data_IF_398583073682
#
_entry.id   IF_398583073682
#
_cell.length_a   1.000
_cell.length_b   1.000
_cell.length_c   1.000
_cell.angle_alpha   90.00
_cell.angle_beta   90.00
_cell.angle_gamma   90.00
#
_symmetry.space_group_name_H-M   'P 1'
#
loop_
_entity.id
_entity.type
_entity.pdbx_description
1 polymer ?
#
# COMPACT_ATOMS: atom_id res chain seq x y z
N UNK A 1 -70.11 -4.73 -26.00
CA UNK A 1 -70.11 -5.09 -24.71
C UNK A 1 -69.70 -4.24 -23.50
N UNK A 2 -70.62 -3.28 -22.82
CA UNK A 2 -70.33 -2.32 -21.87
C UNK A 2 -69.29 -3.04 -20.55
N UNK A 3 -68.62 -2.59 -19.63
CA UNK A 3 -68.44 -2.83 -18.34
C UNK A 3 -69.27 -2.27 -17.73
N UNK A 4 -69.40 -3.18 -16.39
CA UNK A 4 -70.16 -2.84 -15.38
C UNK A 4 -69.40 -1.63 -14.00
N UNK A 5 -70.26 -1.11 -13.62
CA UNK A 5 -69.85 0.26 -12.48
C UNK A 5 -69.95 -0.67 -11.17
N UNK A 6 -68.96 0.09 -9.87
CA UNK A 6 -68.36 0.13 -8.87
C UNK A 6 -69.88 -0.33 -7.70
N UNK A 7 -69.52 -1.03 -6.59
CA UNK A 7 -70.16 -1.10 -5.98
C UNK A 7 -69.51 -0.58 -4.79
N UNK A 8 -70.85 -0.17 -3.61
CA UNK A 8 -70.44 0.96 -2.58
C UNK A 8 -69.54 0.58 -1.44
N UNK A 9 -68.84 0.99 -0.36
CA UNK A 9 -68.47 0.71 0.69
C UNK A 9 -69.63 1.11 1.81
N UNK A 10 -69.23 0.26 2.97
CA UNK A 10 -69.44 0.78 4.05
C UNK A 10 -69.08 0.60 5.44
N UNK A 11 -69.06 1.63 6.63
CA UNK A 11 -69.01 1.49 7.79
C UNK A 11 -67.44 1.53 8.69
N UNK A 12 -66.99 2.80 8.81
CA UNK A 12 -65.89 2.98 9.19
C UNK A 12 -66.02 2.74 11.14
N UNK A 13 -65.17 1.76 11.34
CA UNK A 13 -65.12 1.45 12.94
C UNK A 13 -64.13 2.57 13.32
N UNK A 14 -64.58 2.80 14.91
CA UNK A 14 -63.76 3.57 15.58
C UNK A 14 -62.57 2.53 16.44
N UNK A 15 -61.08 2.75 16.07
CA UNK A 15 -60.61 2.26 16.73
C UNK A 15 -59.79 3.21 17.96
N UNK A 16 -60.04 2.76 18.93
CA UNK A 16 -59.78 2.86 20.76
C UNK A 16 -58.04 3.50 20.33
N UNK A 17 -57.74 4.73 21.15
CA UNK A 17 -56.25 5.02 21.35
C UNK A 17 -55.49 4.21 22.66
N UNK A 18 -54.73 2.93 22.57
CA UNK A 18 -53.80 2.34 23.50
C UNK A 18 -52.48 3.54 23.66
N UNK A 19 -51.92 3.58 24.97
CA UNK A 19 -50.72 4.88 25.36
C UNK A 19 -49.78 4.44 24.26
N UNK A 20 -49.36 6.03 24.09
CA UNK A 20 -48.31 6.20 23.17
C UNK A 20 -46.77 5.44 23.06
N UNK A 21 -46.24 4.98 22.04
CA UNK A 21 -44.98 4.38 21.81
C UNK A 21 -44.23 5.97 22.42
N UNK A 22 -42.88 5.44 22.79
CA UNK A 22 -41.63 6.65 22.92
C UNK A 22 -41.10 6.61 21.84
N UNK A 23 -41.00 8.50 21.40
CA UNK A 23 -40.84 9.12 20.46
C UNK A 23 -39.40 8.23 20.42
N UNK A 24 -38.83 8.43 18.58
CA UNK A 24 -37.55 8.07 18.29
C UNK A 24 -36.40 9.19 19.23
N UNK A 25 -35.45 8.42 19.93
CA UNK A 25 -34.23 8.84 20.47
C UNK A 25 -33.46 9.92 19.70
N UNK A 26 -33.21 11.08 20.43
CA UNK A 26 -32.01 11.68 19.33
C UNK A 26 -30.76 10.87 19.52
N UNK A 27 -30.42 10.11 17.98
CA UNK A 27 -29.38 10.28 17.46
C UNK A 27 -28.72 10.85 17.28
N UNK A 28 -27.08 10.92 18.27
CA UNK A 28 -26.16 11.77 18.71
C UNK A 28 -25.39 11.91 17.52
N UNK A 29 -25.46 12.89 16.69
CA UNK A 29 -24.92 12.81 15.38
C UNK A 29 -23.28 13.09 15.89
N UNK A 30 -22.09 11.95 15.26
CA UNK A 30 -21.24 11.66 15.84
C UNK A 30 -20.74 13.22 15.19
N UNK A 31 -19.70 13.37 15.54
CA UNK A 31 -18.94 14.91 14.69
C UNK A 31 -18.28 14.67 13.66
N UNK A 32 -19.01 15.18 12.55
CA UNK A 32 -18.65 15.03 11.24
C UNK A 32 -16.97 15.31 10.88
N UNK A 33 -16.47 14.40 10.88
CA UNK A 33 -14.43 14.04 10.89
C UNK A 33 -14.77 15.24 9.82
N UNK A 34 -15.21 15.62 8.97
CA UNK A 34 -15.18 16.85 7.87
C UNK A 34 -14.66 18.34 8.60
N UNK A 35 -14.43 18.49 9.76
CA UNK A 35 -14.39 19.76 10.25
C UNK A 35 -12.98 20.09 11.28
N UNK A 36 -12.07 18.65 11.24
CA UNK A 36 -10.94 18.93 11.99
C UNK A 36 -10.35 20.07 11.33
N UNK A 37 -10.72 21.43 10.99
CA UNK A 37 -9.48 22.38 10.94
C UNK A 37 -8.17 21.99 11.90
N UNK A 38 -6.94 21.59 10.64
CA UNK A 38 -6.03 21.85 10.92
C UNK A 38 -5.07 23.56 11.16
N UNK A 39 -4.80 23.60 12.33
CA UNK A 39 -4.03 24.70 12.19
C UNK A 39 -3.01 25.06 11.27
N UNK A 40 -2.67 26.17 10.49
CA UNK A 40 -1.72 26.14 9.64
C UNK A 40 0.13 25.70 10.32
N UNK A 41 0.65 24.57 10.14
CA UNK A 41 1.82 24.21 10.76
C UNK A 41 0.94 22.66 11.66
N UNK A 42 0.01 21.97 11.25
CA UNK A 42 -0.81 20.89 11.92
C UNK A 42 0.48 19.63 11.40
N UNK A 43 0.80 18.61 12.20
CA UNK A 43 1.54 17.56 11.72
C UNK A 43 0.68 16.41 10.96
N UNK A 44 0.80 15.79 10.14
CA UNK A 44 0.51 14.80 9.56
C UNK A 44 -0.48 14.06 10.71
N UNK A 45 -1.92 13.93 10.76
CA UNK A 45 -2.87 13.29 11.68
C UNK A 45 -1.73 11.36 12.25
N UNK A 46 -1.37 11.59 13.57
CA UNK A 46 -0.86 10.26 14.35
C UNK A 46 -1.25 8.93 13.40
N UNK A 47 -0.54 8.27 12.96
CA UNK A 47 -0.73 6.68 12.71
C UNK A 47 -0.51 5.91 14.31
N UNK A 48 -1.11 4.54 13.43
CA UNK A 48 -1.15 3.29 14.76
C UNK A 48 0.43 2.76 14.54
N UNK A 49 1.07 1.88 15.18
CA UNK A 49 2.54 1.59 15.50
C UNK A 49 2.37 0.14 14.62
N UNK A 50 2.81 -0.12 13.56
CA UNK A 50 2.87 -1.52 13.08
C UNK A 50 4.30 -2.04 13.25
N UNK A 51 4.23 -3.12 14.19
CA UNK A 51 5.48 -4.18 14.10
C UNK A 51 6.07 -5.19 13.35
N UNK A 52 6.94 -5.40 12.77
CA UNK A 52 7.19 -6.12 11.45
C UNK A 52 9.38 -6.33 11.94
N UNK A 53 8.96 -7.56 12.32
CA UNK A 53 10.24 -8.32 13.12
C UNK A 53 10.87 -7.60 14.38
N UNK A 54 11.87 -6.51 14.05
CA UNK A 54 12.71 -5.64 14.77
C UNK A 54 11.95 -4.03 14.43
N UNK A 55 11.81 -4.00 13.29
CA UNK A 55 11.14 -2.93 12.80
C UNK A 55 9.75 -2.47 13.27
N UNK A 56 9.72 -0.90 13.74
CA UNK A 56 8.41 -0.52 13.77
C UNK A 56 8.07 0.64 12.79
N UNK A 57 7.03 0.87 11.95
CA UNK A 57 6.52 1.45 11.21
C UNK A 57 4.79 2.54 11.73
N UNK A 58 5.23 3.74 11.30
CA UNK A 58 3.89 4.67 12.03
C UNK A 58 4.44 4.66 13.08
N UNK A 59 3.30 5.97 13.80
CA UNK A 59 3.41 6.30 15.10
C UNK A 59 4.43 7.36 15.44
N UNK A 60 5.24 7.91 14.46
CA UNK A 60 6.11 8.92 14.44
C UNK A 60 7.50 8.10 14.64
N UNK A 61 7.69 7.07 14.00
CA UNK A 61 8.82 6.15 14.00
C UNK A 61 9.59 6.31 12.92
N UNK A 62 10.70 6.68 12.41
CA UNK A 62 11.37 6.93 11.65
C UNK A 62 11.29 6.66 10.09
N UNK A 63 11.13 7.49 8.81
CA UNK A 63 10.89 6.45 7.65
C UNK A 63 11.59 5.51 6.89
N UNK A 64 10.59 4.60 7.08
CA UNK A 64 11.11 3.28 6.71
C UNK A 64 11.00 2.74 4.93
N UNK A 65 12.18 2.13 4.59
CA UNK A 65 11.96 1.64 3.00
C UNK A 65 11.56 0.15 3.31
N UNK A 66 10.56 0.23 1.94
CA UNK A 66 10.39 -1.01 1.21
C UNK A 66 10.87 -1.51 0.03
N UNK A 67 11.69 -1.93 -0.54
CA UNK A 67 12.38 -2.27 -1.53
C UNK A 67 13.18 -3.13 -2.20
N UNK A 68 13.20 -3.08 -3.08
CA UNK A 68 14.10 -4.89 -3.83
C UNK A 68 13.71 -4.61 -5.51
N UNK A 69 14.30 -5.79 -6.10
CA UNK A 69 13.63 -6.02 -7.61
C UNK A 69 12.35 -6.18 -7.61
N UNK A 70 11.61 -5.49 -9.08
CA UNK A 70 9.98 -5.84 -9.20
C UNK A 70 9.71 -7.44 -8.71
N UNK A 71 10.62 -8.48 -9.62
CA UNK A 71 10.51 -9.78 -9.33
C UNK A 71 12.09 -10.22 -9.04
N UNK A 72 11.95 -11.37 -8.61
CA UNK A 72 13.07 -12.54 -8.23
C UNK A 72 13.39 -12.87 -9.73
N UNK A 73 14.68 -13.09 -9.70
CA UNK A 73 15.40 -13.37 -11.06
C UNK A 73 15.95 -14.66 -10.88
N UNK A 74 16.59 -14.60 -9.61
CA UNK A 74 17.50 -16.06 -9.15
C UNK A 74 17.75 -15.88 -7.70
N UNK A 75 18.46 -16.60 -6.87
CA UNK A 75 18.64 -16.77 -5.82
C UNK A 75 20.02 -15.63 -5.75
N UNK A 76 21.01 -15.63 -6.80
CA UNK A 76 22.23 -14.93 -6.47
C UNK A 76 21.78 -13.42 -6.67
N UNK A 77 21.09 -13.03 -7.20
CA UNK A 77 20.53 -11.58 -7.69
C UNK A 77 19.86 -11.33 -6.84
N UNK A 78 19.11 -11.84 -5.99
CA UNK A 78 18.04 -11.70 -5.00
C UNK A 78 19.16 -11.67 -3.72
N UNK A 79 20.20 -11.99 -3.62
CA UNK A 79 21.16 -11.89 -2.50
C UNK A 79 21.90 -10.75 -2.37
N UNK A 80 22.50 -10.80 -3.73
CA UNK A 80 23.62 -9.73 -3.98
C UNK A 80 22.85 -7.92 -4.27
N UNK A 81 21.59 -8.16 -4.87
CA UNK A 81 20.81 -6.79 -4.83
C UNK A 81 19.99 -7.03 -3.13
N UNK A 82 19.48 -7.52 -2.11
CA UNK A 82 19.40 -7.02 -0.91
C UNK A 82 20.47 -7.30 -0.21
N UNK A 83 21.57 -7.43 0.20
CA UNK A 83 22.97 -7.15 0.64
C UNK A 83 23.34 -5.88 0.17
N UNK A 84 23.38 -5.41 -0.91
CA UNK A 84 23.79 -3.88 -1.32
C UNK A 84 22.81 -2.64 -0.68
N UNK A 85 21.57 -2.99 -0.75
CA UNK A 85 20.10 -2.11 -0.48
C UNK A 85 20.50 -2.21 1.38
N UNK A 86 20.57 -3.38 1.98
CA UNK A 86 21.30 -3.40 3.18
C UNK A 86 22.47 -2.69 3.51
N UNK A 87 23.20 -2.79 2.78
CA UNK A 87 24.38 -1.88 3.49
C UNK A 87 23.96 -0.39 3.22
N UNK A 88 23.40 0.09 2.31
CA UNK A 88 22.91 1.50 1.64
C UNK A 88 22.19 2.49 2.97
N UNK A 89 21.07 1.15 3.41
CA UNK A 89 20.23 1.57 4.38
C UNK A 89 20.66 1.20 5.94
N UNK A 90 22.00 0.77 6.39
CA UNK A 90 22.11 1.02 7.50
C UNK A 90 23.39 2.26 8.04
N UNK A 91 24.20 2.15 6.72
CA UNK A 91 24.61 2.97 6.70
C UNK A 91 24.30 4.61 6.67
N UNK A 92 22.83 4.90 6.92
CA UNK A 92 21.63 5.64 6.67
C UNK A 92 21.29 5.30 7.71
N UNK A 93 20.89 4.61 8.64
CA UNK A 93 19.94 4.12 9.73
C UNK A 93 18.42 4.04 9.10
N UNK A 94 18.47 3.84 8.14
CA UNK A 94 16.93 3.72 7.46
C UNK A 94 16.47 2.02 7.24
N UNK A 95 15.49 2.24 8.68
CA UNK A 95 14.75 0.86 8.76
C UNK A 95 14.06 0.08 7.28
N UNK A 96 14.52 -0.96 7.16
CA UNK A 96 14.87 -1.69 5.40
C UNK A 96 13.94 -3.15 5.69
N UNK A 97 12.95 -3.19 4.68
CA UNK A 97 12.06 -4.49 4.46
C UNK A 97 12.90 -4.83 2.75
N UNK A 98 13.18 -5.71 2.42
CA UNK A 98 13.30 -6.55 1.56
C UNK A 98 11.77 -6.93 0.64
N UNK A 99 11.59 -6.16 -0.45
CA UNK A 99 10.67 -6.64 -1.14
C UNK A 99 11.33 -7.59 -2.47
N UNK A 100 10.33 -8.67 -3.23
CA UNK A 100 10.69 -9.12 -3.97
C UNK A 100 9.32 -9.61 -4.52
N UNK A 101 8.70 -10.06 -5.89
CA UNK A 101 7.92 -10.69 -6.28
C UNK A 101 7.93 -12.08 -6.61
N UNK A 102 7.24 -13.30 -5.93
CA UNK A 102 7.80 -14.69 -6.22
C UNK A 102 6.94 -14.57 -7.87
N UNK A 103 5.90 -14.24 -7.90
CA UNK A 103 5.03 -14.17 -9.63
C UNK A 103 4.48 -12.32 -9.69
N UNK A 104 4.49 -12.41 -10.92
CA UNK A 104 4.10 -11.39 -11.71
C UNK A 104 2.56 -11.69 -12.12
N UNK A 105 1.48 -12.05 -11.29
CA UNK A 105 -0.04 -12.88 -11.83
C UNK A 105 -0.94 -12.01 -13.16
N UNK A 106 -0.27 -10.34 -12.89
CA UNK A 106 -1.24 -9.26 -13.81
C UNK A 106 -0.50 -8.89 -15.00
N UNK A 107 0.57 -9.47 -15.45
CA UNK A 107 1.37 -9.19 -16.16
C UNK A 107 0.08 -8.74 -17.72
N UNK A 108 0.40 -7.96 -18.35
CA UNK A 108 -0.09 -7.60 -19.93
C UNK A 108 -0.17 -8.47 -21.00
N UNK A 109 1.36 -8.89 -21.49
CA UNK A 109 1.52 -10.02 -22.45
C UNK A 109 1.63 -11.45 -21.55
N UNK A 110 1.39 -12.62 -22.25
CA UNK A 110 1.47 -13.81 -21.61
C UNK A 110 2.82 -14.24 -21.63
N UNK A 111 3.28 -13.68 -22.53
CA UNK A 111 5.21 -14.03 -22.76
C UNK A 111 6.01 -13.02 -21.62
N UNK A 112 5.65 -11.99 -20.83
CA UNK A 112 6.02 -11.46 -19.77
C UNK A 112 6.71 -12.40 -18.70
N UNK A 113 8.00 -12.15 -18.25
CA UNK A 113 8.50 -12.68 -17.15
C UNK A 113 7.68 -12.61 -16.03
N UNK A 114 7.15 -13.55 -15.31
CA UNK A 114 6.65 -13.84 -13.73
C UNK A 114 7.13 -13.61 -12.66
N UNK A 115 8.13 -14.38 -12.95
CA UNK A 115 9.08 -14.94 -11.53
C UNK A 115 9.32 -16.36 -11.15
N UNK A 116 9.98 -16.91 -10.12
CA UNK A 116 10.14 -18.37 -10.21
C UNK A 116 9.31 -19.08 -9.56
N UNK A 117 7.70 -18.33 -9.59
CA UNK A 117 6.61 -19.25 -8.55
C UNK A 117 7.09 -19.26 -7.00
N UNK A 118 5.79 -19.60 -6.63
CA UNK A 118 6.03 -19.45 -4.88
C UNK A 118 6.09 -20.54 -4.37
N UNK A 119 6.49 -21.65 -4.81
CA UNK A 119 7.31 -22.56 -3.94
C UNK A 119 8.76 -21.94 -3.78
N UNK A 120 9.82 -21.91 -5.08
CA UNK A 120 10.80 -20.99 -4.98
C UNK A 120 10.94 -19.77 -4.54
N UNK A 121 10.20 -18.76 -5.36
CA UNK A 121 10.01 -17.68 -4.68
C UNK A 121 10.44 -17.59 -3.17
N UNK A 122 9.52 -18.24 -2.64
CA UNK A 122 9.76 -18.11 -1.44
C UNK A 122 10.72 -18.99 -0.63
N UNK A 123 11.30 -19.87 -1.28
CA UNK A 123 12.61 -20.39 -0.53
C UNK A 123 14.03 -19.21 -0.62
N UNK A 124 13.74 -18.64 -2.09
CA UNK A 124 14.67 -17.38 -2.39
C UNK A 124 14.22 -16.66 -0.99
N UNK A 125 13.54 -15.80 -0.55
CA UNK A 125 13.16 -15.03 0.35
C UNK A 125 13.28 -15.32 1.84
N UNK A 126 12.84 -16.79 2.05
CA UNK A 126 13.35 -17.20 3.48
C UNK A 126 14.97 -17.09 3.21
N UNK A 127 15.74 -17.39 2.00
CA UNK A 127 17.19 -17.53 2.48
C UNK A 127 18.01 -15.40 2.24
N UNK A 128 17.15 -14.48 1.61
CA UNK A 128 17.71 -13.71 1.96
C UNK A 128 17.09 -13.27 3.49
N UNK A 129 16.15 -12.99 4.20
CA UNK A 129 16.03 -12.86 5.48
C UNK A 129 16.98 -13.71 6.15
N UNK A 130 17.18 -14.75 6.48
CA UNK A 130 18.00 -15.65 7.53
C UNK A 130 19.22 -15.48 7.05
N UNK A 131 19.85 -15.09 6.09
CA UNK A 131 21.01 -14.64 5.58
C UNK A 131 21.44 -13.37 6.33
N UNK A 132 20.64 -12.69 5.92
CA UNK A 132 20.92 -10.63 5.76
C UNK A 132 20.25 -9.55 6.97
N UNK A 133 19.46 -10.91 7.80
CA UNK A 133 18.42 -10.79 8.98
C UNK A 133 17.45 -9.21 9.12
N UNK A 134 16.93 -9.48 7.47
CA UNK A 134 16.14 -8.11 7.31
C UNK A 134 14.23 -8.85 6.59
N UNK A 135 13.54 -8.39 7.41
CA UNK A 135 12.21 -8.59 7.20
C UNK A 135 12.26 -8.22 5.52
N UNK A 136 11.05 -9.93 5.42
CA UNK A 136 10.66 -9.99 3.80
C UNK A 136 9.36 -9.50 3.19
N UNK A 137 9.06 -9.24 2.27
CA UNK A 137 7.64 -8.73 1.85
C UNK A 137 7.56 -9.22 0.36
N UNK A 138 6.38 -10.06 -0.32
CA UNK A 138 6.13 -10.01 -1.59
C UNK A 138 4.57 -10.37 -1.19
N UNK A 139 3.91 -9.94 -2.74
CA UNK A 139 2.44 -9.94 -3.01
C UNK A 139 1.84 -11.60 -2.90
N UNK A 140 0.70 -11.81 -2.70
CA UNK A 140 -0.05 -12.48 -2.45
C UNK A 140 -1.50 -12.64 -3.70
N UNK A 141 -1.36 -13.66 -4.46
CA UNK A 141 -2.88 -12.95 -5.61
C UNK A 141 -4.05 -14.49 -5.37
N UNK A 142 -4.13 -15.40 -4.69
CA UNK A 142 -4.72 -16.54 -4.53
C UNK A 142 -5.24 -16.70 -3.00
N UNK A 143 -6.00 -17.00 -2.61
CA UNK A 143 -6.32 -17.38 -1.45
C UNK A 143 -5.82 -18.58 -0.59
N UNK A 144 -5.03 -19.88 -1.84
CA UNK A 144 -4.54 -21.06 -1.95
C UNK A 144 -3.05 -20.26 -1.60
N UNK A 145 -2.73 -19.16 -1.71
CA UNK A 145 -0.95 -18.88 -1.83
C UNK A 145 -1.00 -18.49 -0.37
N UNK A 146 -1.91 -17.91 0.61
CA UNK A 146 -1.52 -16.99 1.80
C UNK A 146 -1.48 -18.08 2.94
N UNK A 147 -1.49 -19.08 2.99
CA UNK A 147 -0.86 -20.41 4.26
C UNK A 147 0.85 -19.99 3.62
N UNK A 148 1.28 -21.09 2.81
CA UNK A 148 2.94 -21.03 2.50
C UNK A 148 3.09 -19.72 3.03
N UNK A 149 2.54 -18.85 2.33
CA UNK A 149 3.26 -17.38 2.39
C UNK A 149 3.41 -16.60 3.76
N UNK A 150 2.90 -17.09 4.39
CA UNK A 150 2.37 -16.60 5.69
C UNK A 150 3.35 -17.61 6.68
N UNK A 151 3.98 -18.46 6.25
CA UNK A 151 4.86 -18.93 7.14
C UNK A 151 6.62 -18.36 6.88
N UNK A 152 6.64 -17.79 5.68
CA UNK A 152 7.68 -17.66 5.13
C UNK A 152 8.04 -15.73 5.32
N UNK A 153 6.94 -14.94 4.87
CA UNK A 153 6.79 -13.29 4.89
C UNK A 153 6.52 -13.30 6.06
N UNK A 154 7.49 -11.27 6.29
CA UNK A 154 6.95 -11.20 7.61
C UNK A 154 5.77 -10.21 7.53
N UNK A 155 5.79 -9.50 6.04
CA UNK A 155 4.48 -8.85 5.48
C UNK A 155 4.20 -9.35 4.12
N UNK A 156 2.83 -9.48 4.32
CA UNK A 156 1.93 -10.26 2.45
C UNK A 156 1.64 -8.46 2.68
N UNK A 157 1.57 -8.82 0.98
CA UNK A 157 1.36 -7.66 0.12
C UNK A 157 -0.26 -8.06 -0.27
N UNK A 158 -0.83 -7.46 -0.57
CA UNK A 158 -2.08 -7.18 -1.35
C UNK A 158 -2.37 -6.79 -2.68
N UNK A 159 -1.80 -6.94 -3.57
CA UNK A 159 -1.73 -5.83 -4.99
C UNK A 159 -2.63 -5.16 -4.96
N UNK A 160 -2.63 -4.45 -6.17
CA UNK A 160 -3.51 -3.05 -6.15
C UNK A 160 -4.84 -3.39 -7.39
N UNK A 161 -4.81 -4.41 -7.94
CA UNK A 161 -6.06 -4.94 -8.99
C UNK A 161 -6.76 -5.79 -7.64
N UNK A 162 -6.34 -6.70 -7.04
CA UNK A 162 -7.21 -6.84 -5.91
C UNK A 162 -7.52 -6.84 -4.60
N UNK A 163 -6.71 -5.34 -4.27
CA UNK A 163 -7.33 -4.76 -3.30
C UNK A 163 -8.86 -5.08 -2.80
N UNK A 164 -9.49 -5.21 -3.66
CA UNK A 164 -11.11 -5.25 -3.06
C UNK A 164 -11.54 -6.88 -3.49
N UNK A 165 -11.27 -7.83 -3.32
CA UNK A 165 -10.90 -8.89 -3.20
C UNK A 165 -11.24 -9.70 -1.87
N UNK A 166 -12.49 -9.64 -1.21
CA UNK A 166 -13.17 -10.02 -0.05
C UNK A 166 -12.24 -11.13 0.19
N UNK A 167 -12.77 -12.13 -0.43
CA UNK A 167 -12.17 -12.96 0.23
C UNK A 167 -10.24 -13.45 0.28
N UNK A 168 -9.94 -12.67 -0.69
CA UNK A 168 -8.22 -12.67 -0.49
C UNK A 168 -7.73 -11.95 1.19
N UNK A 169 -8.31 -10.22 1.03
CA UNK A 169 -8.54 -9.59 2.12
C UNK A 169 -7.69 -10.06 2.87
N UNK A 170 -9.70 -10.97 3.50
CA UNK A 170 -9.64 -11.36 4.70
C UNK A 170 -8.88 -12.65 5.18
N UNK A 171 -8.59 -13.79 3.86
CA UNK A 171 -7.84 -14.53 4.18
C UNK A 171 -6.22 -14.28 4.95
N UNK A 172 -5.71 -13.08 3.81
CA UNK A 172 -4.55 -12.55 4.64
C UNK A 172 -4.60 -11.83 6.16
N UNK A 173 -5.60 -11.54 6.11
CA UNK A 173 -5.97 -10.37 7.60
C UNK A 173 -5.79 -11.72 8.32
N UNK A 174 -6.48 -12.96 8.18
CA UNK A 174 -6.62 -14.19 9.57
C UNK A 174 -5.51 -14.46 9.62
N UNK A 175 -3.96 -14.73 8.63
CA UNK A 175 -2.67 -14.68 9.05
C UNK A 175 -2.27 -14.15 10.50
N UNK A 176 -2.95 -12.72 10.65
CA UNK A 176 -2.11 -12.36 11.97
C UNK A 176 -1.08 -11.48 11.53
N UNK A 177 -0.59 -11.97 10.73
CA UNK A 177 0.47 -11.03 9.98
C UNK A 177 0.56 -9.82 9.30
N UNK A 178 1.21 -8.92 9.59
CA UNK A 178 1.46 -7.63 8.96
C UNK A 178 0.78 -7.65 7.56
N UNK A 179 0.06 -6.65 6.85
CA UNK A 179 -0.76 -6.35 5.33
C UNK A 179 -0.07 -5.21 5.02
N UNK A 180 0.57 -5.27 3.98
CA UNK A 180 0.79 -4.35 2.79
C UNK A 180 -0.37 -3.91 1.89
N UNK A 181 -1.47 -3.23 2.03
CA UNK A 181 -2.43 -3.00 0.82
C UNK A 181 -2.24 -1.72 -0.42
N UNK A 182 -2.24 -2.23 -1.67
CA UNK A 182 -1.87 -0.78 -2.19
C UNK A 182 -3.10 -0.57 -2.88
N UNK A 183 -3.50 0.39 -2.77
CA UNK A 183 -4.25 1.33 -3.00
C UNK A 183 -4.76 0.89 -4.66
N UNK A 184 -6.54 0.66 -5.14
CA UNK A 184 -6.35 0.17 -6.75
C UNK A 184 -6.37 1.83 -7.33
N UNK A 185 -5.40 1.77 -8.58
CA UNK A 185 -6.10 2.51 -9.54
C UNK A 185 -7.46 3.58 -9.49
N UNK A 186 -7.96 2.50 -9.49
CA UNK A 186 -9.44 2.91 -9.70
C UNK A 186 -10.36 3.43 -8.28
N UNK A 187 -9.46 3.35 -7.49
CA UNK A 187 -10.43 4.18 -5.53
C UNK A 187 -10.20 5.46 -5.42
N UNK A 188 -10.56 5.87 -4.68
CA UNK A 188 -10.08 7.09 -4.07
C UNK A 188 -9.84 6.87 -2.42
N UNK A 189 -9.15 7.75 -2.35
CA UNK A 189 -7.96 7.43 -0.85
C UNK A 189 -8.98 7.13 0.20
N UNK A 190 -10.24 7.72 0.29
CA UNK A 190 -10.75 7.43 1.28
C UNK A 190 -11.83 5.94 1.54
N UNK A 191 -11.90 5.65 -0.23
CA UNK A 191 -12.46 4.49 0.10
C UNK A 191 -11.29 2.78 0.49
N UNK A 192 -10.45 3.41 0.93
CA UNK A 192 -9.05 2.33 1.66
C UNK A 192 -9.91 1.85 2.97
N UNK A 193 -11.08 2.99 3.35
CA UNK A 193 -11.86 2.55 4.82
C UNK A 193 -12.66 1.07 4.55
N UNK A 194 -12.37 1.11 3.15
CA UNK A 194 -13.96 -0.40 3.37
C UNK A 194 -12.93 -1.66 3.13
N UNK A 195 -11.39 -1.45 2.85
CA UNK A 195 -10.54 -2.49 3.26
C UNK A 195 -10.27 -2.50 4.40
N UNK A 196 -9.61 -1.41 5.03
CA UNK A 196 -9.51 -1.60 6.28
C UNK A 196 -10.74 -2.42 7.64
N UNK A 197 -11.77 -1.76 6.86
CA UNK A 197 -13.16 -2.63 7.82
C UNK A 197 -12.81 -3.90 7.78
N UNK A 198 -12.78 -4.48 6.47
CA UNK A 198 -12.62 -5.93 6.02
C UNK A 198 -11.60 -6.71 7.05
N UNK A 199 -10.65 -6.13 7.02
CA UNK A 199 -9.41 -6.52 7.70
C UNK A 199 -9.29 -6.50 9.28
N UNK A 200 -9.57 -5.26 9.71
CA UNK A 200 -10.11 -5.52 11.18
C UNK A 200 -11.19 -6.07 11.60
N UNK A 201 -12.26 -6.54 11.07
CA UNK A 201 -13.74 -7.47 11.08
C UNK A 201 -12.98 -8.49 11.70
N UNK A 202 -11.48 -9.12 11.50
CA UNK A 202 -11.14 -10.29 11.75
C UNK A 202 -10.47 -10.06 12.73
N UNK A 203 -10.16 -8.92 13.24
CA UNK A 203 -9.11 -8.87 14.55
C UNK A 203 -7.86 -7.78 14.19
N UNK A 204 -7.41 -8.06 12.74
CA UNK A 204 -6.08 -7.35 12.72
C UNK A 204 -6.40 -6.28 12.53
N UNK A 205 -5.01 -5.19 13.25
CA UNK A 205 -5.08 -3.78 13.21
C UNK A 205 -3.37 -3.79 12.40
N UNK A 206 -2.72 -4.83 11.93
CA UNK A 206 -1.30 -4.28 11.49
C UNK A 206 -1.28 -4.30 10.05
N UNK A 207 -1.31 -2.76 9.83
CA UNK A 207 -2.12 -2.71 8.09
C UNK A 207 -1.32 -1.34 7.84
N UNK A 208 -0.64 -1.56 6.59
CA UNK A 208 -0.06 -0.24 6.03
C UNK A 208 -0.47 -0.20 4.99
N UNK A 209 -1.24 0.90 4.04
CA UNK A 209 -1.96 1.65 3.60
C UNK A 209 -1.04 2.04 1.93
N UNK A 210 -1.00 1.49 1.03
CA UNK A 210 0.01 2.17 -0.03
C UNK A 210 -0.89 2.90 -0.88
N UNK A 211 -0.52 3.97 -1.15
CA UNK A 211 -0.43 5.12 -2.30
C UNK A 211 0.13 4.79 -3.72
N UNK A 212 -0.31 4.67 -4.82
CA UNK A 212 0.64 4.02 -6.31
C UNK A 212 0.44 4.92 -7.35
N UNK A 213 -0.39 5.65 -7.31
CA UNK A 213 -1.18 6.43 -8.30
C UNK A 213 -2.85 6.24 -8.66
N UNK A 214 -3.10 6.98 -9.24
CA UNK A 214 -4.71 6.48 -9.63
C UNK A 214 -4.94 7.23 -11.30
N UNK A 215 -5.45 6.10 -11.76
CA UNK A 215 -5.61 6.21 -13.54
C UNK A 215 -6.26 7.72 -13.74
N UNK A 216 -6.04 8.28 -14.59
CA UNK A 216 -5.71 9.63 -15.07
C UNK A 216 -6.04 9.66 -16.41
N UNK A 217 -6.99 9.22 -17.12
CA UNK A 217 -7.08 9.11 -18.91
C UNK A 217 -6.41 7.57 -19.39
N UNK A 218 -6.29 7.58 -19.73
CA UNK A 218 -5.42 6.43 -20.96
C UNK A 218 -4.16 6.65 -20.62
N UNK A 219 -3.55 4.92 -20.47
CA UNK A 219 -1.99 4.73 -20.21
C UNK A 219 -1.26 5.79 -19.02
N UNK A 220 -1.82 6.41 -18.04
CA UNK A 220 -1.21 7.81 -17.56
C UNK A 220 -1.53 7.25 -16.05
N UNK A 221 -0.94 7.71 -14.89
CA UNK A 221 -1.35 7.82 -13.18
C UNK A 221 -1.14 8.97 -13.38
N UNK A 222 -1.47 9.42 -11.91
CA UNK A 222 -1.55 10.72 -10.98
C UNK A 222 -1.47 10.00 -9.90
N UNK A 223 -0.63 11.50 -9.00
CA UNK A 223 -0.90 11.01 -7.42
C UNK A 223 -1.49 12.25 -7.40
N UNK A 224 -2.30 12.43 -6.20
CA UNK A 224 -3.50 13.29 -5.62
C UNK A 224 -2.35 13.42 -4.57
N UNK A 225 -1.23 14.10 -3.99
CA UNK A 225 -0.72 14.55 -2.55
C UNK A 225 -1.63 14.69 -1.57
N UNK A 226 -2.63 15.45 -1.62
CA UNK A 226 -3.75 14.86 -0.30
C UNK A 226 -4.55 14.27 -0.09
N UNK A 227 -4.65 12.48 -0.90
CA UNK A 227 -4.71 11.47 -0.54
C UNK A 227 -4.16 10.64 0.47
N UNK A 228 -2.90 10.71 0.51
CA UNK A 228 -1.98 11.07 1.33
C UNK A 228 -2.46 10.82 2.97
N UNK A 229 -2.68 12.23 3.38
CA UNK A 229 -3.48 12.84 4.19
C UNK A 229 -4.92 12.21 4.43
N UNK A 230 -5.72 11.96 3.88
CA UNK A 230 -7.07 10.88 3.58
C UNK A 230 -6.80 10.10 3.94
N UNK A 231 -5.38 8.98 3.74
CA UNK A 231 -5.78 8.16 3.94
C UNK A 231 -4.86 7.58 5.35
N UNK A 232 -4.41 8.21 5.84
CA UNK A 232 -3.68 8.55 7.27
C UNK A 232 -4.68 8.69 8.09
N UNK A 233 -5.94 9.54 7.82
CA UNK A 233 -6.74 10.01 9.01
C UNK A 233 -7.66 8.40 9.21
N UNK A 234 -7.58 7.55 8.52
CA UNK A 234 -7.95 6.64 8.59
C UNK A 234 -6.78 6.02 10.24
N UNK A 235 -5.59 6.35 10.24
CA UNK A 235 -5.34 6.14 11.79
C UNK A 235 -4.10 4.88 11.47
N UNK A 236 -4.00 4.48 10.04
CA UNK A 236 -2.60 3.38 9.65
C UNK A 236 -1.44 3.54 9.07
N UNK A 237 -0.40 3.47 9.21
CA UNK A 237 0.81 4.10 8.73
C UNK A 237 0.52 4.14 7.10
N UNK A 238 0.62 5.00 5.88
CA UNK A 238 0.89 5.30 5.20
C UNK A 238 2.12 5.04 4.32
N UNK A 239 2.10 4.17 3.14
CA UNK A 239 3.66 3.67 2.48
C UNK A 239 2.83 4.57 0.84
N UNK A 240 4.15 4.84 0.40
CA UNK A 240 4.36 5.60 -0.79
C UNK A 240 5.03 4.93 -1.37
N UNK A 241 4.42 4.42 -2.66
CA UNK A 241 5.40 4.19 -3.95
C UNK A 241 5.42 4.86 -4.67
N UNK A 242 6.85 5.05 -4.85
CA UNK A 242 7.40 6.15 -5.70
C UNK A 242 7.31 5.90 -7.07
N UNK A 243 7.79 4.58 -7.69
CA UNK A 243 8.13 3.63 -8.93
C UNK A 243 6.81 3.12 -9.36
N UNK A 244 6.26 2.89 -8.88
CA UNK A 244 4.60 2.43 -9.24
C UNK A 244 3.69 3.83 -9.83
N UNK A 245 3.94 4.91 -8.94
CA UNK A 245 3.25 6.07 -9.19
C UNK A 245 4.42 6.32 -10.53
N UNK A 246 4.83 6.49 -11.39
CA UNK A 246 5.31 6.78 -12.40
C UNK A 246 5.28 5.70 -13.94
N UNK A 247 4.76 5.01 -13.00
CA UNK A 247 4.01 3.92 -14.38
C UNK A 247 3.36 4.28 -15.52
N UNK A 248 3.21 4.04 -16.78
CA UNK A 248 2.41 4.44 -18.08
C UNK A 248 1.79 2.56 -18.30
N UNK A 249 0.90 2.54 -17.90
CA UNK A 249 0.25 1.09 -18.03
C UNK A 249 -0.17 0.47 -19.67
N UNK A 250 0.60 -0.36 -19.78
CA UNK A 250 0.15 -0.51 -21.55
C UNK A 250 0.21 0.34 -22.37
N UNK A 251 1.66 1.78 -21.82
CA UNK A 251 2.23 2.35 -22.52
C UNK A 251 3.04 1.88 -23.75
N UNK A 252 3.28 0.82 -23.08
CA UNK A 252 4.36 0.25 -24.47
C UNK A 252 3.69 -0.79 -25.05
N UNK A 253 2.48 -1.17 -25.21
CA UNK A 253 1.66 -1.82 -25.92
C UNK A 253 1.52 -3.15 -25.23
N UNK A 254 2.27 -4.03 -25.22
CA UNK A 254 2.36 -5.87 -24.48
C UNK A 254 2.76 -5.54 -23.37
N UNK A 255 3.50 -4.23 -22.56
CA UNK A 255 3.86 -3.79 -21.39
C UNK A 255 3.77 -2.90 -21.17
N UNK A 256 4.08 -2.40 -19.64
CA UNK A 256 4.34 -0.87 -18.84
C UNK A 256 5.50 -0.18 -19.56
N UNK A 257 4.88 0.87 -19.92
CA UNK A 257 6.24 2.38 -19.55
C UNK A 257 6.14 3.06 -18.39
N UNK A 258 7.34 3.76 -18.59
CA UNK A 258 7.51 4.33 -17.08
C UNK A 258 8.43 5.72 -17.00
N UNK A 259 8.48 6.52 -15.90
CA UNK A 259 8.64 7.69 -16.21
C UNK A 259 9.77 7.67 -15.04
N UNK A 260 11.25 6.73 -15.11
CA UNK A 260 11.66 6.93 -13.68
C UNK A 260 12.47 8.27 -13.23
N UNK A 261 12.45 9.04 -14.19
CA UNK A 261 12.95 10.44 -14.14
C UNK A 261 12.71 11.49 -13.11
N UNK A 262 10.92 10.79 -12.36
CA UNK A 262 10.14 11.71 -11.65
C UNK A 262 10.26 10.77 -10.13
N UNK A 263 10.68 9.39 -10.31
CA UNK A 263 10.78 8.98 -9.25
C UNK A 263 11.49 9.86 -7.78
N UNK A 264 12.46 10.45 -7.81
CA UNK A 264 13.04 11.02 -7.09
C UNK A 264 12.10 12.24 -6.48
N UNK A 265 11.64 13.15 -7.56
CA UNK A 265 10.49 13.74 -7.08
C UNK A 265 9.60 14.01 -6.31
N UNK A 266 8.93 12.70 -6.70
CA UNK A 266 7.45 12.08 -5.97
C UNK A 266 7.67 11.98 -4.57
N UNK A 267 9.10 10.74 -4.74
CA UNK A 267 9.52 10.36 -3.32
C UNK A 267 9.47 11.50 -1.94
N UNK A 268 9.98 12.44 -2.48
CA UNK A 268 10.30 14.34 -1.87
C UNK A 268 8.89 14.45 -1.03
N UNK A 269 8.15 14.93 -2.24
CA UNK A 269 6.90 15.13 -2.32
C UNK A 269 6.23 14.66 -1.19
N UNK A 270 6.13 13.41 -1.04
CA UNK A 270 5.47 12.17 -0.26
C UNK A 270 5.99 12.64 1.50
N UNK A 271 7.48 12.26 1.27
CA UNK A 271 8.16 12.37 2.64
C UNK A 271 7.82 14.23 3.07
N UNK A 272 7.32 15.25 2.31
CA UNK A 272 7.02 16.52 2.77
C UNK A 272 5.64 16.40 2.99
N UNK A 273 4.90 15.45 2.79
CA UNK A 273 3.11 15.73 3.08
C UNK A 273 3.17 14.53 4.57
N UNK A 274 4.00 13.65 4.87
CA UNK A 274 4.35 13.01 6.05
C UNK A 274 3.79 11.77 5.40
N UNK A 275 4.03 10.95 5.18
CA UNK A 275 4.44 9.14 5.30
C UNK A 275 5.07 8.41 5.90
N UNK A 276 4.94 7.46 6.43
CA UNK A 276 5.46 6.32 7.08
C UNK A 276 6.49 5.57 6.71
N UNK A 277 6.38 5.49 5.23
CA UNK A 277 7.19 4.73 4.50
C UNK A 277 7.46 4.79 3.10
N UNK A 278 8.68 4.54 2.29
CA UNK A 278 8.47 4.74 0.96
C UNK A 278 8.99 3.18 0.25
N UNK A 279 7.95 3.10 -0.74
CA UNK A 279 7.91 1.95 -1.58
C UNK A 279 8.42 1.96 -2.61
N UNK A 280 9.69 1.58 -3.05
CA UNK A 280 10.54 1.21 -4.38
C UNK A 280 10.87 -0.07 -5.23
N UNK A 281 10.44 -0.20 -6.33
CA UNK A 281 11.13 -1.28 -6.82
C UNK A 281 12.49 -1.01 -7.72
N UNK A 282 13.51 -1.57 -7.34
CA UNK A 282 15.09 -1.44 -8.08
C UNK A 282 15.54 -2.18 -8.20
N UNK A 283 16.70 -2.61 -9.01
CA UNK A 283 17.94 -2.66 -9.53
C UNK A 283 19.09 -1.71 -9.91
N UNK A 284 20.09 -2.66 -10.25
CA UNK A 284 21.22 -2.43 -10.75
C UNK A 284 21.50 -2.08 -11.91
N UNK A 285 20.56 -2.78 -13.02
CA UNK A 285 21.05 -2.02 -14.28
C UNK A 285 19.36 -2.35 -14.47
N UNK A 286 18.18 -1.67 -14.61
CA UNK A 286 16.82 -1.15 -15.03
C UNK A 286 16.68 -1.05 -16.39
N UNK A 287 17.80 -1.06 -17.09
CA UNK A 287 17.37 -1.42 -18.93
C UNK A 287 18.00 -2.29 -18.94
N UNK A 288 18.50 -3.43 -18.51
CA UNK A 288 19.43 -4.36 -19.20
C UNK A 288 17.51 -5.38 -19.82
N UNK A 289 18.21 -6.30 -20.37
CA UNK A 289 17.50 -7.32 -20.92
C UNK A 289 17.71 -8.65 -19.48
N UNK A 290 16.71 -9.89 -19.64
CA UNK A 290 16.79 -11.10 -19.32
C UNK A 290 17.99 -11.89 -20.27
N UNK A 291 18.63 -13.01 -19.88
CA UNK A 291 19.34 -13.82 -19.90
C UNK A 291 18.46 -14.51 -21.69
N UNK A 292 17.19 -14.60 -21.51
CA UNK A 292 16.49 -14.30 -22.58
C UNK A 292 15.82 -13.61 -23.83
N UNK A 293 16.32 -12.64 -23.58
CA UNK A 293 16.36 -11.16 -24.62
C UNK A 293 15.20 -10.47 -23.95
N UNK A 294 14.33 -11.04 -23.09
CA UNK A 294 12.89 -10.37 -22.71
C UNK A 294 13.51 -8.98 -21.86
N UNK A 295 12.68 -7.94 -21.97
CA UNK A 295 12.92 -6.74 -21.33
C UNK A 295 12.95 -6.74 -20.01
N UNK A 296 13.31 -6.52 -18.33
CA UNK A 296 13.22 -6.94 -17.23
C UNK A 296 11.76 -6.29 -16.75
N UNK A 297 11.23 -6.49 -15.91
CA UNK A 297 9.87 -6.57 -15.77
C UNK A 297 9.74 -4.93 -14.99
N UNK A 298 9.08 -4.24 -15.52
CA UNK A 298 8.89 -2.80 -15.17
C UNK A 298 9.95 -2.06 -14.75
N UNK A 299 11.38 -2.57 -15.65
CA UNK A 299 12.72 -1.47 -16.06
C UNK A 299 12.31 -0.46 -16.08
N UNK A 300 11.61 0.36 -17.18
CA UNK A 300 11.57 1.75 -16.68
C UNK A 300 10.82 2.59 -15.81
N UNK A 301 10.21 1.95 -14.62
CA UNK A 301 10.14 2.49 -13.62
C UNK A 301 10.99 2.78 -12.37
N UNK A 302 11.81 1.21 -12.47
CA UNK A 302 12.71 0.66 -11.42
C UNK A 302 13.91 1.91 -10.90
N UNK A 303 14.02 2.21 -9.66
CA UNK A 303 15.07 2.93 -9.41
C UNK A 303 16.56 2.32 -9.83
N UNK A 304 17.58 3.23 -10.17
CA UNK A 304 19.19 2.66 -9.75
C UNK A 304 19.29 2.30 -8.55
N UNK A 305 19.74 1.12 -8.20
CA UNK A 305 19.91 1.32 -6.88
C UNK A 305 21.46 2.32 -6.74
N UNK A 306 22.51 2.30 -7.38
CA UNK A 306 23.42 3.76 -7.21
C UNK A 306 22.66 4.80 -7.02
N UNK A 307 21.61 5.23 -7.35
CA UNK A 307 21.12 6.46 -6.94
C UNK A 307 20.31 6.51 -6.04
N UNK A 308 20.20 5.33 -4.82
CA UNK A 308 19.32 5.25 -3.79
C UNK A 308 20.27 6.30 -2.80
N UNK A 309 21.32 6.04 -2.65
CA UNK A 309 22.04 6.74 -1.64
C UNK A 309 21.32 8.52 -1.36
N UNK A 310 21.87 8.95 -2.78
CA UNK A 310 21.06 10.21 -2.62
C UNK A 310 19.87 10.49 -2.58
N UNK A 311 19.10 9.80 -3.00
CA UNK A 311 17.64 9.55 -2.92
C UNK A 311 17.51 9.93 -1.50
N UNK A 312 17.59 9.10 -0.78
CA UNK A 312 17.54 8.74 1.03
C UNK A 312 18.24 9.80 1.64
N UNK A 313 19.04 10.73 1.24
CA UNK A 313 19.95 11.74 1.93
C UNK A 313 19.02 12.97 1.93
N UNK A 314 18.42 13.01 0.38
CA UNK A 314 17.23 14.55 0.31
C UNK A 314 16.18 13.93 0.82
N UNK A 315 15.50 12.86 1.24
CA UNK A 315 14.49 12.42 1.73
C UNK A 315 14.94 12.89 3.26
N UNK A 316 15.58 12.34 4.22
CA UNK A 316 15.97 12.12 5.61
C UNK A 316 16.20 14.30 5.63
N UNK A 317 16.54 14.59 4.75
CA UNK A 317 16.99 15.76 4.83
C UNK A 317 15.33 16.59 5.42
N UNK A 318 14.66 16.34 4.45
CA UNK A 318 12.93 16.82 4.14
C UNK A 318 12.02 15.79 5.66
N UNK A 319 12.89 15.29 5.94
CA UNK A 319 11.93 14.47 6.95
C UNK A 319 12.17 14.98 8.77
N UNK A 320 13.77 15.34 8.21
CA UNK A 320 13.91 16.30 9.49
C UNK A 320 13.94 17.58 9.66
N UNK A 321 13.77 18.43 8.83
CA UNK A 321 13.31 19.90 8.79
C UNK A 321 11.28 19.50 9.20
N UNK A 322 11.04 18.52 8.75
CA UNK A 322 8.94 18.54 9.43
C UNK A 322 9.01 17.94 11.00
N UNK A 323 10.13 17.25 11.84
CA UNK A 323 10.38 17.17 12.86
C UNK A 323 9.77 18.26 13.44
N UNK A 324 9.18 18.19 14.71
CA UNK A 324 9.10 19.24 15.41
C UNK A 324 10.59 19.85 16.24
N UNK A 325 10.30 20.76 16.28
CA UNK A 325 11.75 21.92 17.07
C UNK A 325 12.09 21.06 18.43
N UNK A 326 12.71 20.40 18.91
CA UNK A 326 12.75 20.13 20.44
C UNK A 326 12.96 21.30 21.06
N UNK A 327 11.87 21.14 21.54
CA UNK A 327 11.73 22.39 22.91
C UNK A 327 13.27 22.10 24.08
N UNK A 328 13.89 23.09 23.36
CA UNK A 328 15.03 23.31 24.41
C UNK A 328 14.29 23.94 25.54
N UNK A 329 14.36 22.23 26.78
CA UNK A 329 14.30 23.02 28.18
C UNK A 329 14.73 24.07 28.36
N UNK A 330 14.52 25.44 28.64
CA UNK A 330 14.74 26.56 29.38
C UNK A 330 14.65 26.02 30.25
N UNK A 331 15.26 26.17 31.08
CA UNK A 331 16.18 26.12 32.76
C UNK A 331 15.60 27.84 32.92
#
# INVERSE_FOLDING_TARGET
MTPPRPGKSPGARTRDRGPGAPGPGHLRREPDARNAATAVGGHAPPTTTVQIGPLHIGGGQPLALIGGPCAIENEKHALVTAERIVTITTDRRVPFIYKSSYDKANRSSIRGYRGPGLTEGLRILKKVRDTLGVPVLSDVHQVSEVAPAAEVLDVLQIPAFLCRQTDLVVAVARTGKPLNVKKGQFLAPGDMKNIVDKIVSVGNRSILLTERGTSFGYHNLVVDMRGLQDMRALGFPVVFDATHSVQLPGGAGDRSAGERKYVPALARAAVAVGIDALFMEMHEDPDRTLPDGRPLSDGPNMLRIGDLPRLLDAVAAIAAALAPASREAVE
#
